data_IF_511131698412
#
_entry.id   IF_511131698412
#
_cell.length_a   1.000
_cell.length_b   1.000
_cell.length_c   1.000
_cell.angle_alpha   90.00
_cell.angle_beta   90.00
_cell.angle_gamma   90.00
#
_symmetry.space_group_name_H-M   'P 1'
#
loop_
_entity.id
_entity.type
_entity.pdbx_description
1 polymer ?
#
# COMPACT_ATOMS: atom_id res chain seq x y z
N UNK A 1 -2.23 8.15 -14.13
CA UNK A 1 -1.53 8.20 -12.80
C UNK A 1 -0.40 7.05 -13.33
N UNK A 2 0.87 6.81 -13.11
CA UNK A 2 1.52 5.50 -13.72
C UNK A 2 2.01 4.62 -12.11
N UNK A 3 2.64 2.91 -12.42
CA UNK A 3 2.73 2.32 -11.26
C UNK A 3 3.89 2.60 -10.35
N UNK A 4 4.85 3.99 -10.34
CA UNK A 4 5.68 4.70 -9.77
C UNK A 4 5.11 5.28 -8.85
N UNK A 5 4.30 6.61 -8.95
CA UNK A 5 3.60 8.08 -8.47
C UNK A 5 2.26 6.69 -7.34
N UNK A 6 1.75 5.94 -8.11
CA UNK A 6 0.79 4.78 -7.49
C UNK A 6 1.40 4.18 -5.88
N UNK A 7 2.52 3.56 -6.31
CA UNK A 7 3.47 2.98 -5.70
C UNK A 7 3.88 3.83 -3.96
N UNK A 8 4.23 5.25 -4.50
CA UNK A 8 4.70 6.20 -3.72
C UNK A 8 3.60 6.84 -2.59
N UNK A 9 2.26 6.77 -3.48
CA UNK A 9 1.26 7.29 -2.64
C UNK A 9 0.91 6.38 -1.82
N UNK A 10 0.78 5.09 -2.41
CA UNK A 10 0.77 3.83 -0.99
C UNK A 10 1.02 3.47 0.36
N UNK A 11 2.71 4.21 -0.41
CA UNK A 11 3.69 4.10 0.51
C UNK A 11 3.39 5.33 1.60
N UNK A 12 3.29 6.65 1.53
CA UNK A 12 3.25 7.47 2.00
C UNK A 12 1.55 7.30 2.88
N UNK A 13 0.91 6.92 2.72
CA UNK A 13 -0.68 6.55 3.31
C UNK A 13 -0.76 5.80 4.28
N UNK A 14 0.43 4.72 4.40
CA UNK A 14 0.49 3.49 5.08
C UNK A 14 1.47 4.20 5.94
N UNK A 15 2.19 5.26 5.85
CA UNK A 15 3.35 5.42 6.95
C UNK A 15 2.60 6.95 7.85
N UNK A 16 2.23 7.81 6.87
CA UNK A 16 0.90 8.72 7.89
C UNK A 16 -0.03 7.72 8.44
N UNK A 17 -0.66 7.43 7.94
CA UNK A 17 -1.88 6.94 8.71
C UNK A 17 -1.66 6.21 9.98
N UNK A 18 -0.29 5.26 9.72
CA UNK A 18 0.63 4.45 10.92
C UNK A 18 1.06 5.33 12.22
N UNK A 19 1.59 6.37 11.22
CA UNK A 19 2.06 7.65 12.95
C UNK A 19 0.82 8.45 13.83
N UNK A 20 -0.27 8.63 12.36
CA UNK A 20 -1.42 8.74 13.37
C UNK A 20 -2.45 7.97 13.97
N UNK A 21 -2.21 6.89 13.50
CA UNK A 21 -3.03 5.73 14.69
C UNK A 21 -2.07 5.92 15.71
N UNK A 22 -1.03 5.88 15.61
CA UNK A 22 -0.06 5.53 17.25
C UNK A 22 -0.08 6.99 17.70
N UNK A 23 0.11 7.90 17.13
CA UNK A 23 0.35 9.25 18.56
C UNK A 23 -1.45 9.72 18.42
N UNK A 24 -2.50 9.23 17.81
CA UNK A 24 -4.04 9.53 18.32
C UNK A 24 -4.68 8.75 19.30
N UNK A 25 -3.77 7.20 19.58
CA UNK A 25 -4.40 6.56 20.42
C UNK A 25 -4.69 6.98 21.97
N UNK A 26 -5.24 6.66 22.69
CA UNK A 26 -4.76 6.82 24.64
C UNK A 26 -4.28 5.60 24.57
N UNK A 27 -4.44 4.69 24.28
CA UNK A 27 -3.33 3.60 24.49
C UNK A 27 -2.37 2.68 23.07
N UNK A 28 -1.69 3.44 22.76
CA UNK A 28 -1.03 3.44 21.71
C UNK A 28 -0.32 1.72 21.74
N UNK A 29 -0.77 1.41 20.17
CA UNK A 29 -0.10 -0.09 20.36
C UNK A 29 0.85 -0.38 19.21
N UNK A 30 1.76 -0.93 19.67
CA UNK A 30 3.24 -1.15 18.71
C UNK A 30 2.58 -1.61 17.02
N UNK A 31 1.78 -3.11 17.44
CA UNK A 31 0.97 -3.44 16.11
C UNK A 31 0.60 -2.32 14.85
N UNK A 32 0.24 -1.38 15.77
CA UNK A 32 0.04 -0.29 14.54
C UNK A 32 1.00 -0.12 13.68
N UNK A 33 2.33 0.05 13.75
CA UNK A 33 3.67 0.23 13.00
C UNK A 33 3.67 -0.97 12.37
N UNK A 34 2.86 -1.94 11.96
CA UNK A 34 2.76 -2.68 11.27
C UNK A 34 2.72 -2.52 9.57
N UNK A 35 1.99 -1.04 9.43
CA UNK A 35 1.92 -0.96 7.52
C UNK A 35 2.61 -0.03 7.53
N UNK A 36 3.16 0.91 8.79
CA UNK A 36 4.35 1.93 9.01
C UNK A 36 5.18 0.66 7.95
N UNK A 37 6.09 -0.46 8.69
CA UNK A 37 7.09 -0.78 8.00
C UNK A 37 6.59 -1.20 6.91
N UNK A 38 5.66 -1.70 5.95
CA UNK A 38 5.45 -2.38 4.66
C UNK A 38 5.50 -0.56 4.06
N UNK A 39 4.85 0.30 4.41
CA UNK A 39 5.20 1.72 4.07
C UNK A 39 6.82 1.81 3.86
N UNK A 40 7.39 1.15 4.73
CA UNK A 40 8.84 1.87 4.50
C UNK A 40 9.82 1.16 3.30
N UNK A 41 9.19 -0.42 3.21
CA UNK A 41 9.68 -1.32 2.59
C UNK A 41 9.55 -0.85 0.99
N UNK A 42 7.62 -0.43 0.50
CA UNK A 42 7.43 0.03 -0.54
C UNK A 42 8.33 1.35 -1.01
N UNK A 43 8.29 2.28 0.36
CA UNK A 43 9.36 3.46 -0.40
C UNK A 43 10.61 3.26 -0.95
N UNK A 44 11.47 1.83 -0.69
CA UNK A 44 12.89 1.66 -0.77
C UNK A 44 12.54 1.11 -2.24
N UNK A 45 11.51 0.43 -1.93
CA UNK A 45 11.77 -0.25 -3.82
C UNK A 45 10.37 1.00 -4.75
N UNK A 46 10.98 1.96 -4.60
CA UNK A 46 10.34 3.13 -5.30
C UNK A 46 10.83 3.47 -6.77
N UNK A 47 12.18 3.06 -6.09
CA UNK A 47 13.23 3.92 -7.26
C UNK A 47 12.71 2.61 -8.53
N UNK A 48 13.36 1.19 -8.17
CA UNK A 48 12.95 0.11 -9.06
C UNK A 48 11.87 0.43 -9.74
N UNK A 49 10.94 0.99 -9.17
CA UNK A 49 9.61 1.01 -9.62
C UNK A 49 9.38 2.03 -11.10
N UNK A 50 10.05 2.85 -10.22
CA UNK A 50 10.69 4.13 -11.22
C UNK A 50 11.50 3.79 -12.85
N UNK A 51 12.23 2.86 -12.42
CA UNK A 51 13.02 2.54 -13.55
C UNK A 51 12.98 1.40 -13.94
N UNK A 52 11.48 0.95 -13.65
CA UNK A 52 11.23 -0.63 -14.18
C UNK A 52 11.90 -1.86 -14.01
N UNK A 53 12.90 -2.17 -12.97
CA UNK A 53 13.99 -2.90 -12.46
C UNK A 53 12.58 -3.67 -12.22
N UNK A 54 12.31 -5.26 -13.41
CA UNK A 54 11.40 -6.41 -12.86
C UNK A 54 11.49 -7.06 -11.54
N UNK A 55 12.47 -7.37 -11.04
CA UNK A 55 12.43 -7.82 -9.47
C UNK A 55 11.68 -6.95 -8.41
N UNK A 56 11.76 -5.90 -8.62
CA UNK A 56 11.64 -4.84 -7.70
C UNK A 56 10.04 -4.60 -7.88
N UNK A 57 9.92 -4.55 -9.24
CA UNK A 57 8.14 -4.46 -9.55
C UNK A 57 7.10 -5.42 -8.77
N UNK A 58 8.16 -6.84 -9.23
CA UNK A 58 6.98 -7.56 -8.37
C UNK A 58 6.63 -7.87 -7.42
N UNK A 59 8.25 -7.62 -6.48
CA UNK A 59 8.37 -7.75 -5.28
C UNK A 59 7.79 -6.26 -4.55
N UNK A 60 7.23 -5.47 -5.42
CA UNK A 60 6.43 -3.63 -4.74
C UNK A 60 4.62 -4.95 -4.64
N UNK A 61 4.77 -4.71 -5.84
CA UNK A 61 3.12 -5.29 -6.35
C UNK A 61 2.76 -6.61 -5.34
N UNK A 62 3.70 -7.71 -4.90
CA UNK A 62 3.40 -8.83 -4.01
C UNK A 62 3.09 -8.14 -2.74
N UNK A 63 3.92 -7.62 -2.31
CA UNK A 63 4.21 -6.83 -0.79
C UNK A 63 2.52 -5.84 -0.77
N UNK A 64 2.35 -5.02 -1.97
CA UNK A 64 0.82 -4.61 -2.06
C UNK A 64 -0.48 -5.54 -1.69
N UNK A 65 0.10 -6.33 -2.43
CA UNK A 65 -1.31 -7.27 -2.45
C UNK A 65 -1.28 -7.97 -0.99
N UNK A 66 0.05 -8.35 -0.46
CA UNK A 66 -0.18 -8.79 0.99
C UNK A 66 -0.45 -7.80 1.95
N UNK A 67 -0.35 -6.44 2.16
CA UNK A 67 -0.58 -5.51 2.54
C UNK A 67 -2.18 -5.76 2.69
N UNK A 68 -2.42 -5.15 1.45
CA UNK A 68 -4.39 -4.67 1.04
C UNK A 68 -4.85 -6.09 2.09
N UNK A 69 -4.58 -7.43 1.36
CA UNK A 69 -5.04 -8.47 2.37
C UNK A 69 -5.03 -8.31 4.35
N UNK A 70 -4.14 -8.55 4.73
CA UNK A 70 -3.95 -8.23 5.56
C UNK A 70 -4.72 -7.19 6.58
N UNK A 71 -5.02 -5.98 5.78
CA UNK A 71 -5.90 -4.58 6.10
C UNK A 71 -7.63 -5.01 6.06
N UNK A 72 -7.73 -6.28 6.28
CA UNK A 72 -9.11 -6.72 6.44
C UNK A 72 -9.52 -6.83 7.35
N UNK A 73 -8.22 -7.84 8.27
CA UNK A 73 -8.56 -8.02 10.23
C UNK A 73 -8.46 -6.98 10.43
N UNK A 74 -7.61 -5.91 10.68
CA UNK A 74 -7.47 -4.72 10.87
C UNK A 74 -9.56 -3.73 10.65
N UNK A 75 -9.62 -3.89 9.86
CA UNK A 75 -10.92 -3.28 9.43
C UNK A 75 -11.74 -3.97 10.35
N UNK A 76 -11.68 -5.31 9.87
CA UNK A 76 -13.05 -6.03 10.64
C UNK A 76 -13.08 -5.80 12.31
N UNK A 77 -11.91 -5.74 12.72
CA UNK A 77 -11.87 -5.38 14.11
C UNK A 77 -11.95 -4.42 14.67
N UNK A 78 -11.98 -3.16 13.72
CA UNK A 78 -12.46 -2.12 13.78
C UNK A 78 -14.20 -1.33 13.59
N UNK A 79 -14.82 -2.38 12.72
CA UNK A 79 -16.02 -2.36 12.64
C UNK A 79 -16.52 -2.69 14.19
N UNK A 80 -16.42 -4.09 14.46
CA UNK A 80 -16.89 -4.92 15.66
C UNK A 80 -16.01 -3.93 16.65
N UNK A 81 -15.80 -2.90 16.66
CA UNK A 81 -15.47 -2.02 17.75
C UNK A 81 -16.33 -1.04 18.05
N UNK A 82 -16.91 -0.47 16.59
CA UNK A 82 -17.73 1.10 16.21
C UNK A 82 -16.52 1.86 16.25
N UNK A 83 -14.91 1.63 15.91
CA UNK A 83 -14.40 2.40 15.91
C UNK A 83 -14.49 3.26 14.27
N UNK A 84 -15.16 4.56 14.28
CA UNK A 84 -14.90 5.15 13.39
C UNK A 84 -14.30 5.58 12.85
N UNK A 85 -13.25 6.40 13.75
CA UNK A 85 -11.42 7.03 13.47
C UNK A 85 -10.92 5.96 13.06
N UNK A 86 -11.07 4.57 13.47
CA UNK A 86 -10.16 3.36 12.92
C UNK A 86 -10.22 2.91 11.32
N UNK A 87 -11.94 2.12 11.52
CA UNK A 87 -12.47 2.35 10.26
C UNK A 87 -11.92 3.56 8.84
N UNK A 88 -12.20 4.61 8.95
CA UNK A 88 -11.19 5.70 8.69
C UNK A 88 -10.16 5.66 8.02
N UNK A 89 -9.18 5.54 8.65
CA UNK A 89 -7.28 5.38 8.62
C UNK A 89 -7.28 4.02 7.78
N UNK A 90 -8.22 2.66 8.27
CA UNK A 90 -7.68 1.40 7.45
C UNK A 90 -8.40 1.42 5.94
N UNK A 91 -9.67 2.15 5.90
CA UNK A 91 -10.08 2.18 4.62
C UNK A 91 -9.26 2.73 3.64
N UNK A 92 -8.99 4.51 3.98
CA UNK A 92 -8.03 5.25 3.53
C UNK A 92 -6.82 4.44 2.68
N UNK A 93 -5.95 3.67 3.88
CA UNK A 93 -4.81 2.37 3.45
C UNK A 93 -5.14 1.83 2.20
N UNK A 94 -6.28 1.18 2.30
CA UNK A 94 -6.70 -0.23 1.66
C UNK A 94 -7.94 0.52 0.34
N UNK A 95 -7.73 1.70 0.04
CA UNK A 95 -8.25 2.83 -1.06
C UNK A 95 -6.67 2.57 -1.75
N UNK A 96 -5.97 3.17 -1.01
CA UNK A 96 -4.29 3.61 -1.87
C UNK A 96 -3.26 2.04 -2.17
N UNK A 97 -3.92 1.04 -1.21
CA UNK A 97 -3.13 -0.17 -1.58
C UNK A 97 -3.58 -0.89 -3.14
N UNK A 98 -5.31 -0.35 -3.03
CA UNK A 98 -6.04 -1.08 -4.33
C UNK A 98 -5.93 -0.46 -5.72
N UNK A 99 -5.88 1.35 -5.04
CA UNK A 99 -5.21 1.61 -6.60
C UNK A 99 -3.78 1.59 -7.26
N UNK A 100 -2.47 1.18 -6.20
CA UNK A 100 -1.37 1.01 -6.39
C UNK A 100 -1.42 -0.49 -7.10
N UNK A 101 -2.47 -1.41 -6.69
CA UNK A 101 -2.44 -2.79 -7.45
C UNK A 101 -3.26 -2.44 -8.93
N UNK A 102 -4.36 -1.97 -9.32
CA UNK A 102 -4.35 -1.85 -10.20
C UNK A 102 -3.45 -0.97 -11.37
N UNK A 103 -2.82 -0.15 -10.57
CA UNK A 103 -2.15 0.72 -11.61
C UNK A 103 -0.43 -0.45 -11.88
N UNK A 104 0.14 -1.45 -10.97
CA UNK A 104 0.66 -2.75 -11.27
C UNK A 104 0.35 -3.52 -12.45
N UNK A 105 -0.69 -3.93 -12.44
CA UNK A 105 -1.40 -4.19 -13.50
C UNK A 105 -1.78 -4.15 -14.63
N UNK A 106 -2.38 -2.88 -14.88
CA UNK A 106 -1.86 -2.15 -16.08
C UNK A 106 -0.88 -1.64 -16.08
N UNK A 107 0.38 -0.87 -15.99
CA UNK A 107 1.49 -1.19 -16.62
C UNK A 107 1.86 -2.36 -16.96
N UNK A 108 1.75 -3.70 -16.67
CA UNK A 108 2.23 -5.28 -16.85
C UNK A 108 1.92 -5.06 -18.62
N UNK A 109 0.14 -5.17 -18.87
CA UNK A 109 -0.56 -5.26 -20.07
C UNK A 109 0.20 -4.09 -20.60
N UNK A 110 0.65 -2.43 -20.53
CA UNK A 110 1.15 -1.62 -21.85
C UNK A 110 2.61 -2.22 -22.01
N UNK A 111 3.19 -2.88 -21.20
CA UNK A 111 4.74 -3.06 -21.32
C UNK A 111 4.47 -4.23 -22.43
N UNK A 112 3.86 -5.29 -22.27
CA UNK A 112 3.07 -6.69 -23.45
C UNK A 112 2.97 -5.83 -24.38
N UNK A 113 2.42 -4.97 -24.68
CA UNK A 113 1.58 -4.35 -26.06
C UNK A 113 2.61 -3.73 -26.54
N UNK A 114 3.47 -3.09 -26.01
CA UNK A 114 4.95 -2.69 -26.82
C UNK A 114 5.71 -3.94 -27.50
N UNK A 115 5.61 -4.86 -26.67
CA UNK A 115 6.89 -6.23 -27.15
C UNK A 115 6.52 -6.51 -28.27
N UNK A 116 5.34 -6.52 -28.64
CA UNK A 116 4.68 -7.35 -30.09
C UNK A 116 4.79 -6.30 -31.00
N UNK A 117 4.85 -5.42 -30.74
CA UNK A 117 5.42 -4.42 -32.01
C UNK A 117 6.54 -4.14 -32.63
N UNK A 118 7.37 -4.91 -32.37
CA UNK A 118 8.86 -4.87 -33.18
C UNK A 118 9.06 -6.77 -33.38
#
# INVERSE_FOLDING_TARGET
MNAYIANLLNAVALILFSIWAYLGSINPSMTAFIPFVFGIMLLSLNNGVQYKVISQVRVAAALTLLVFLALIKPLDGSIGRDDHMAIFRVVGMMITSFLALLYFIMNYKSALISSKKY
#
